data_IF_646127493954
#
_entry.id   IF_646127493954
#
_cell.length_a   1.000
_cell.length_b   1.000
_cell.length_c   1.000
_cell.angle_alpha   90.00
_cell.angle_beta   90.00
_cell.angle_gamma   90.00
#
_symmetry.space_group_name_H-M   'P 1'
#
loop_
_entity.id
_entity.type
_entity.pdbx_description
1 polymer ?
#
# COMPACT_ATOMS: atom_id res chain seq x y z
N UNK A 1 -2.14 10.77 24.87
CA UNK A 1 -2.16 9.97 23.40
C UNK A 1 -1.51 11.07 22.50
N UNK A 2 -0.24 11.31 22.85
CA UNK A 2 0.75 11.95 21.84
C UNK A 2 1.44 10.75 20.91
N UNK A 3 1.95 9.83 21.09
CA UNK A 3 2.25 8.99 20.51
C UNK A 3 1.66 8.22 19.37
N UNK A 4 -0.05 7.77 19.97
CA UNK A 4 -0.35 6.93 18.84
C UNK A 4 -1.18 8.55 17.90
N UNK A 5 -0.70 9.76 18.20
CA UNK A 5 -1.19 11.38 17.60
C UNK A 5 -0.42 11.12 16.65
N UNK A 6 0.91 10.88 16.71
CA UNK A 6 2.82 11.09 15.88
C UNK A 6 2.32 9.76 14.54
N UNK A 7 1.64 8.60 15.35
CA UNK A 7 1.97 7.43 14.21
C UNK A 7 0.58 7.94 13.03
N UNK A 8 -0.70 8.25 14.12
CA UNK A 8 -1.76 8.35 12.98
C UNK A 8 -1.56 9.43 12.13
N UNK A 9 -0.91 10.17 12.46
CA UNK A 9 -0.99 11.67 11.39
C UNK A 9 0.35 11.82 10.32
N UNK A 10 1.47 11.42 11.11
CA UNK A 10 2.83 11.59 10.43
C UNK A 10 3.22 10.36 9.42
N UNK A 11 2.47 9.49 9.77
CA UNK A 11 3.07 8.06 9.04
C UNK A 11 3.95 7.45 9.23
N UNK A 12 4.61 8.16 10.54
CA UNK A 12 5.93 7.42 11.04
C UNK A 12 5.43 6.08 11.90
N UNK A 13 6.74 5.61 11.94
CA UNK A 13 6.19 4.26 12.55
C UNK A 13 8.18 4.30 13.73
N UNK A 14 7.58 4.20 14.76
CA UNK A 14 8.42 4.32 16.06
C UNK A 14 8.82 2.82 16.44
N UNK A 15 10.11 2.51 16.40
CA UNK A 15 10.53 1.47 17.17
C UNK A 15 11.06 1.41 18.63
N UNK A 16 10.43 0.66 19.39
CA UNK A 16 10.00 0.65 20.93
C UNK A 16 11.78 -0.52 21.75
N UNK A 17 12.39 0.46 22.07
CA UNK A 17 14.18 -0.31 22.52
C UNK A 17 13.87 -0.44 24.10
N UNK A 18 14.18 -2.14 24.29
CA UNK A 18 14.37 -2.19 26.09
C UNK A 18 15.35 -2.67 26.29
N UNK A 19 16.58 -2.46 26.80
CA UNK A 19 18.26 -1.65 27.13
C UNK A 19 19.20 -2.26 25.92
N UNK A 20 18.85 -1.40 25.01
CA UNK A 20 19.10 -0.90 23.52
C UNK A 20 18.88 -1.96 22.72
N UNK A 21 18.22 -2.61 22.81
CA UNK A 21 17.77 -3.83 21.91
C UNK A 21 16.17 -3.62 21.52
N UNK A 22 15.74 -3.37 20.30
CA UNK A 22 14.53 -3.92 19.37
C UNK A 22 13.56 -4.84 20.30
N UNK A 23 12.73 -4.12 20.60
CA UNK A 23 11.69 -4.71 21.49
C UNK A 23 10.28 -4.82 21.33
N UNK A 24 9.85 -3.67 20.13
CA UNK A 24 8.46 -3.68 19.21
C UNK A 24 8.34 -2.47 18.19
N UNK A 25 7.55 -2.28 18.09
CA UNK A 25 6.74 -1.33 16.91
C UNK A 25 5.66 -0.54 17.33
N UNK A 26 5.60 0.20 16.87
CA UNK A 26 4.31 1.55 16.78
C UNK A 26 4.46 1.86 15.35
N UNK A 27 2.75 1.60 15.07
CA UNK A 27 2.71 2.17 13.53
C UNK A 27 1.24 2.65 13.65
N UNK A 28 0.52 3.10 12.77
CA UNK A 28 -0.86 3.62 12.80
C UNK A 28 -1.09 1.86 12.28
N UNK A 29 -2.76 1.75 12.54
CA UNK A 29 -3.47 0.36 11.48
C UNK A 29 -3.30 0.78 10.13
N UNK A 30 -3.52 1.90 9.49
CA UNK A 30 -3.61 1.52 7.82
C UNK A 30 -2.38 1.64 7.88
N UNK A 31 -1.03 1.73 7.96
CA UNK A 31 0.26 1.42 7.85
C UNK A 31 0.28 -0.30 8.14
N UNK A 32 -0.05 -0.73 8.84
CA UNK A 32 0.12 -2.48 9.37
C UNK A 32 -1.29 -2.96 8.40
N UNK A 33 -2.36 -2.14 8.09
CA UNK A 33 -2.95 -2.72 7.08
C UNK A 33 -2.50 -2.69 5.24
N UNK A 34 -2.17 -1.62 5.13
CA UNK A 34 -1.18 -1.83 4.19
C UNK A 34 -0.21 -2.26 3.75
N UNK A 35 0.53 -2.56 4.24
CA UNK A 35 1.97 -3.58 4.67
C UNK A 35 1.10 -5.11 4.38
N UNK A 36 0.00 -5.47 4.89
CA UNK A 36 -0.60 -6.72 4.74
C UNK A 36 -0.89 -7.13 3.23
N UNK A 37 -1.90 -5.68 2.85
CA UNK A 37 -2.29 -5.68 1.60
C UNK A 37 -1.33 -5.96 0.64
N UNK A 38 -0.05 -5.12 0.45
CA UNK A 38 1.35 -4.99 -0.33
C UNK A 38 1.61 -6.55 -0.41
N UNK A 39 1.91 -7.02 0.91
CA UNK A 39 2.40 -8.55 1.19
C UNK A 39 1.62 -9.55 0.59
N UNK A 40 0.23 -9.33 0.56
CA UNK A 40 -0.64 -10.22 -0.36
C UNK A 40 -0.61 -9.96 -1.86
N UNK A 41 -0.53 -9.21 -2.30
CA UNK A 41 0.04 -8.32 -3.67
C UNK A 41 1.08 -9.12 -4.41
N UNK A 42 2.43 -8.81 -3.29
CA UNK A 42 3.26 -9.61 -3.86
C UNK A 42 3.28 -10.78 -3.56
N UNK A 43 2.66 -12.07 -3.12
CA UNK A 43 2.93 -13.17 -3.19
C UNK A 43 1.57 -13.98 -4.11
N UNK A 44 1.15 -13.04 -4.57
CA UNK A 44 -0.13 -13.57 -5.67
C UNK A 44 0.84 -13.36 -7.10
N UNK A 45 1.62 -14.26 -7.47
CA UNK A 45 2.05 -13.94 -9.42
C UNK A 45 1.20 -13.72 -10.44
N UNK A 46 0.29 -14.36 -10.57
CA UNK A 46 -0.99 -13.99 -11.28
C UNK A 46 -1.17 -12.15 -11.23
N UNK A 47 -1.50 -11.34 -10.39
CA UNK A 47 -1.49 -10.12 -9.37
C UNK A 47 -0.79 -9.32 -9.83
N UNK A 48 0.20 -9.98 -9.83
CA UNK A 48 1.74 -9.11 -10.27
C UNK A 48 2.16 -9.38 -11.42
N UNK A 49 1.94 -10.11 -12.43
CA UNK A 49 1.89 -10.26 -13.89
C UNK A 49 0.56 -9.07 -14.43
N UNK A 50 -0.50 -9.01 -13.94
CA UNK A 50 -1.31 -8.51 -14.51
C UNK A 50 -1.06 -6.88 -14.02
N UNK A 51 -0.57 -6.57 -13.22
CA UNK A 51 0.44 -5.46 -12.61
C UNK A 51 0.94 -4.99 -13.40
N UNK A 52 2.34 -5.62 -13.81
CA UNK A 52 2.82 -5.28 -14.86
C UNK A 52 2.58 -4.87 -16.39
N UNK A 53 1.42 -5.62 -16.88
CA UNK A 53 0.86 -5.73 -17.63
C UNK A 53 -0.01 -4.09 -18.28
N UNK A 54 -0.60 -3.74 -17.14
CA UNK A 54 -1.44 -2.53 -16.70
C UNK A 54 -0.20 -1.64 -17.18
N UNK A 55 0.41 -1.75 -16.11
CA UNK A 55 1.78 -0.64 -16.79
C UNK A 55 2.04 -0.30 -17.79
N UNK A 56 2.58 -1.64 -18.35
CA UNK A 56 3.06 -1.43 -19.77
C UNK A 56 1.81 -0.79 -20.67
N UNK A 57 0.34 -1.28 -20.82
CA UNK A 57 -0.96 -0.29 -21.09
C UNK A 57 -0.89 0.93 -20.55
N UNK A 58 -1.18 1.46 -19.91
CA UNK A 58 -0.50 2.40 -19.73
C UNK A 58 0.82 3.67 -20.26
N UNK A 59 1.20 2.79 -20.05
CA UNK A 59 2.38 4.04 -20.69
C UNK A 59 2.58 3.84 -22.50
N UNK A 60 1.61 2.93 -23.16
CA UNK A 60 1.16 2.86 -24.17
C UNK A 60 0.18 3.38 -24.81
N UNK A 61 -0.43 4.05 -23.95
CA UNK A 61 -1.92 5.15 -24.00
C UNK A 61 -2.70 3.54 -24.28
N UNK A 62 -2.85 2.89 -23.87
CA UNK A 62 -4.03 1.71 -24.09
C UNK A 62 -4.64 1.51 -23.32
N UNK A 63 -5.65 2.71 -23.16
CA UNK A 63 -6.64 3.16 -21.85
C UNK A 63 -7.68 3.50 -22.30
N UNK A 64 -8.91 3.24 -21.39
CA UNK A 64 -9.73 3.98 -21.86
C UNK A 64 -10.83 5.00 -20.55
N UNK A 65 -11.20 6.08 -21.44
CA UNK A 65 -11.49 7.05 -20.46
C UNK A 65 -13.29 6.64 -19.93
N UNK A 66 -13.76 6.88 -18.81
CA UNK A 66 -14.97 6.67 -18.12
C UNK A 66 -16.33 6.90 -19.30
N UNK A 67 -16.07 7.82 -20.35
CA UNK A 67 -16.98 7.61 -21.17
C UNK A 67 -16.70 7.03 -21.96
N UNK A 68 -16.00 6.26 -22.37
CA UNK A 68 -15.13 5.32 -23.67
C UNK A 68 -16.01 4.23 -23.33
N UNK A 69 -16.27 4.03 -21.79
CA UNK A 69 -16.34 2.54 -20.87
C UNK A 69 -17.60 2.58 -20.56
N UNK A 70 -18.60 3.58 -20.87
CA UNK A 70 -20.43 3.97 -20.43
C UNK A 70 -21.04 4.14 -21.23
N UNK A 71 -20.36 4.58 -22.58
CA UNK A 71 -21.26 5.22 -23.33
C UNK A 71 -22.14 4.33 -24.10
N UNK A 72 -22.30 3.07 -23.90
CA UNK A 72 -22.76 2.19 -24.70
C UNK A 72 -23.81 1.37 -24.26
N UNK A 73 -23.98 2.02 -22.78
CA UNK A 73 -25.43 1.55 -21.61
C UNK A 73 -27.00 2.66 -21.95
#
# INVERSE_FOLDING_TARGET
MKLLKKVGEEGDSLLITKDGKAAGLLMSIEEYEGLLETLQVLSDNPLMRSLKKADKDFRKGRTYTHAQVFSKS
#
